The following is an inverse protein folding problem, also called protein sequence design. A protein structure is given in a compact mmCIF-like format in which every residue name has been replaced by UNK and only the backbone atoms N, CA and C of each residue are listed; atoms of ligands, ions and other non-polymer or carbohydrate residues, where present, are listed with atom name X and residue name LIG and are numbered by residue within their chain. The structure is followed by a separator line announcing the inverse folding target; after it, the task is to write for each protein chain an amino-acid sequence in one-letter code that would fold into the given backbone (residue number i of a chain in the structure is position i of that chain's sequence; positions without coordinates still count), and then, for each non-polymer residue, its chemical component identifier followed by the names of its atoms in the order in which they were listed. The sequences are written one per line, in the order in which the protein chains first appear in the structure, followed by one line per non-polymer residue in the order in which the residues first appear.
data_IF_643500671592
#
_entry.id   IF_643500671592
#
_cell.length_a   1.000
_cell.length_b   1.000
_cell.length_c   1.000
_cell.angle_alpha   90.00
_cell.angle_beta   90.00
_cell.angle_gamma   90.00
#
_symmetry.space_group_name_H-M   'P 1'
#
loop_
_entity.id
_entity.type
_entity.pdbx_description
1 polymer ?
#
# COMPACT_ATOMS: atom_id res chain seq x y z
N UNK A 1 1.44 -26.99 11.09
CA UNK A 1 1.32 -25.83 12.72
C UNK A 1 -0.34 -25.61 12.06
N UNK A 2 -0.99 -25.21 13.15
CA UNK A 2 -2.03 -24.69 13.27
C UNK A 2 -2.44 -23.55 13.57
N UNK A 3 -3.57 -22.81 13.19
CA UNK A 3 -3.51 -21.20 13.17
C UNK A 3 -3.25 -20.99 14.72
N UNK A 4 -3.80 -22.08 15.57
CA UNK A 4 -3.92 -22.55 17.00
C UNK A 4 -2.01 -22.28 17.90
N UNK A 5 -0.99 -22.51 16.83
CA UNK A 5 -0.17 -22.72 17.34
C UNK A 5 0.46 -21.28 18.04
N UNK A 6 0.03 -20.35 17.83
CA UNK A 6 0.05 -18.56 18.98
C UNK A 6 -1.34 -18.39 19.25
N UNK A 7 -1.34 -18.09 20.63
CA UNK A 7 -2.60 -17.09 20.91
C UNK A 7 -2.58 -16.12 20.43
N UNK A 8 -4.24 -15.78 19.71
CA UNK A 8 -4.22 -14.25 18.55
C UNK A 8 -5.70 -14.00 18.93
N UNK A 9 -6.09 -13.03 18.83
CA UNK A 9 -7.13 -12.23 18.47
C UNK A 9 -7.28 -12.17 17.10
N UNK A 10 -8.72 -11.74 16.74
CA UNK A 10 -9.26 -11.66 15.39
C UNK A 10 -10.26 -10.54 15.22
N UNK A 11 -10.18 -9.53 14.30
CA UNK A 11 -11.67 -8.79 14.13
C UNK A 11 -12.23 -8.66 12.56
N UNK A 12 -12.77 -8.49 12.46
CA UNK A 12 -13.30 -8.35 11.28
C UNK A 12 -13.78 -6.91 10.93
N UNK A 13 -13.37 -6.39 9.70
CA UNK A 13 -13.44 -5.16 9.10
C UNK A 13 -15.51 -5.01 8.84
N UNK A 14 -15.82 -3.81 8.46
CA UNK A 14 -17.07 -3.32 8.46
C UNK A 14 -17.89 -4.06 7.25
N UNK A 15 -16.53 -4.01 6.08
CA UNK A 15 -16.89 -4.49 4.47
C UNK A 15 -15.79 -6.05 4.62
N UNK A 16 -15.59 -6.75 5.06
CA UNK A 16 -14.86 -7.78 5.28
C UNK A 16 -16.05 -9.17 4.45
N UNK A 17 -15.24 -9.63 3.50
CA UNK A 17 -15.29 -11.06 3.16
C UNK A 17 -14.78 -11.86 2.56
N UNK A 18 -15.60 -12.69 2.38
CA UNK A 18 -14.56 -14.05 2.66
C UNK A 18 -13.67 -13.98 0.88
N UNK A 19 -12.72 -14.47 1.21
CA UNK A 19 -11.33 -14.19 0.31
C UNK A 19 -11.16 -12.95 0.11
N UNK A 20 -11.55 -12.18 1.18
CA UNK A 20 -10.76 -10.46 1.24
C UNK A 20 -9.16 -10.51 1.94
N UNK A 21 -8.95 -9.45 2.30
CA UNK A 21 -7.04 -9.24 2.42
C UNK A 21 -7.52 -9.70 3.90
N UNK A 22 -6.12 -10.51 4.41
CA UNK A 22 -5.71 -10.35 5.60
C UNK A 22 -4.65 -9.48 6.21
N UNK A 23 -5.10 -9.22 7.18
CA UNK A 23 -3.61 -7.83 8.23
C UNK A 23 -3.32 -8.25 8.96
N UNK A 24 -2.16 -8.96 9.01
CA UNK A 24 -1.68 -9.41 9.97
C UNK A 24 -0.92 -8.37 10.82
N UNK A 25 -1.23 -8.08 12.69
CA UNK A 25 -0.65 -7.09 13.51
C UNK A 25 0.17 -7.20 14.71
N UNK A 26 1.66 -6.99 14.97
CA UNK A 26 2.05 -7.46 15.82
C UNK A 26 2.63 -6.66 16.78
N UNK A 27 2.48 -6.71 17.90
CA UNK A 27 2.75 -5.61 18.97
C UNK A 27 4.11 -5.64 19.80
N UNK A 28 4.34 -4.16 20.27
CA UNK A 28 5.85 -3.91 20.38
C UNK A 28 5.95 -4.74 21.62
N UNK A 29 7.20 -4.62 22.33
CA UNK A 29 7.46 -4.68 23.76
C UNK A 29 6.66 -4.50 24.74
N UNK A 30 6.31 -5.81 25.59
CA UNK A 30 5.06 -5.54 26.52
C UNK A 30 4.04 -5.26 26.24
N UNK A 31 3.26 -5.00 24.53
CA UNK A 31 2.30 -5.20 24.37
C UNK A 31 1.28 -6.50 24.25
N UNK A 32 0.04 -6.96 23.40
CA UNK A 32 -0.40 -8.20 23.46
C UNK A 32 -0.98 -8.12 22.33
N UNK A 33 -1.79 -9.13 21.68
CA UNK A 33 -2.68 -8.87 20.54
C UNK A 33 -4.29 -8.04 20.69
N UNK A 34 -4.27 -7.18 21.52
CA UNK A 34 -5.09 -6.12 21.45
C UNK A 34 -4.38 -4.89 21.56
N UNK A 35 -2.94 -4.62 21.18
CA UNK A 35 -2.20 -3.42 20.49
C UNK A 35 -2.90 -2.84 19.82
N UNK A 36 -3.04 -3.23 18.83
CA UNK A 36 -3.27 -2.90 17.42
C UNK A 36 -4.67 -3.72 16.49
N UNK A 37 -5.64 -4.49 17.17
CA UNK A 37 -6.62 -5.46 16.80
C UNK A 37 -7.42 -4.09 16.32
N UNK A 38 -7.84 -3.13 17.30
CA UNK A 38 -8.86 -2.29 16.26
C UNK A 38 -8.45 -0.87 15.26
N UNK A 39 -7.53 -0.89 15.68
CA UNK A 39 -6.38 -0.17 14.60
C UNK A 39 -6.98 -1.03 13.33
N UNK A 40 -6.52 -2.29 13.00
CA UNK A 40 -6.79 -2.81 11.88
C UNK A 40 -7.92 -2.56 10.79
N UNK A 41 -9.41 -3.30 11.88
CA UNK A 41 -10.66 -2.59 10.24
C UNK A 41 -10.72 -1.55 10.41
N UNK A 42 -10.06 0.10 11.55
CA UNK A 42 -10.13 1.43 11.06
C UNK A 42 -9.32 1.85 9.81
N UNK A 43 -8.30 1.40 9.32
CA UNK A 43 -7.38 1.26 8.41
C UNK A 43 -7.73 0.55 7.32
N UNK A 44 -8.14 -0.96 7.31
CA UNK A 44 -8.30 -1.93 5.85
C UNK A 44 -9.72 -2.31 6.19
N UNK A 45 -11.21 -1.81 6.49
CA UNK A 45 -12.56 -2.43 6.42
C UNK A 45 -12.94 -3.57 5.80
N UNK A 46 -11.55 -3.88 4.77
CA UNK A 46 -11.98 -5.08 3.70
C UNK A 46 -11.34 -6.20 4.62
N UNK A 47 -10.44 -6.08 5.17
CA UNK A 47 -9.79 -7.42 6.27
C UNK A 47 -10.26 -7.63 7.22
N UNK A 48 -10.05 -8.90 7.17
CA UNK A 48 -9.50 -9.84 8.61
C UNK A 48 -8.23 -9.51 9.10
N UNK A 49 -8.58 -8.44 9.89
CA UNK A 49 -7.04 -8.55 11.07
C UNK A 49 -6.61 -9.50 11.80
N UNK A 50 -5.69 -9.70 12.25
CA UNK A 50 -5.27 -11.23 13.08
C UNK A 50 -4.54 -10.50 13.56
N UNK A 51 -4.52 -10.78 15.09
CA UNK A 51 -3.02 -9.97 15.67
C UNK A 51 -2.40 -11.64 17.17
N UNK A 52 -1.50 -11.95 16.47
CA UNK A 52 -1.00 -12.80 17.08
C UNK A 52 -0.27 -12.10 19.06
N UNK A 53 -0.48 -12.96 19.88
CA UNK A 53 0.23 -12.37 21.05
C UNK A 53 2.00 -13.21 20.46
N UNK A 54 3.00 -12.33 21.09
CA UNK A 54 4.76 -13.06 21.04
C UNK A 54 3.94 -13.55 22.59
N UNK A 55 5.10 -15.01 22.71
CA UNK A 55 5.09 -16.04 23.38
C UNK A 55 6.21 -16.20 24.30
N UNK A 56 6.85 -14.89 24.47
CA UNK A 56 8.24 -15.17 25.14
C UNK A 56 8.21 -14.15 26.00
N UNK A 57 8.26 -14.24 27.18
CA UNK A 57 7.97 -13.31 28.80
C UNK A 57 9.47 -12.82 28.98
N UNK A 58 9.98 -11.42 29.29
CA UNK A 58 11.08 -10.74 29.46
C UNK A 58 10.26 -10.01 30.41
N UNK A 59 10.54 -10.69 32.12
CA UNK A 59 10.47 -10.17 33.02
C UNK A 59 8.58 -9.77 33.16
N UNK A 60 7.63 -10.68 32.69
CA UNK A 60 6.49 -10.33 32.60
C UNK A 60 5.92 -9.43 31.18
N UNK A 61 7.02 -8.85 30.57
CA UNK A 61 6.87 -8.15 29.07
C UNK A 61 6.67 -9.21 28.03
N UNK A 62 5.70 -8.93 27.78
CA UNK A 62 5.13 -10.28 26.34
C UNK A 62 6.42 -9.77 24.83
N UNK A 63 7.08 -10.68 24.05
CA UNK A 63 8.04 -10.65 23.02
C UNK A 63 7.24 -11.51 22.30
N UNK A 64 7.86 -11.35 20.94
CA UNK A 64 7.94 -12.00 19.76
C UNK A 64 9.14 -13.32 19.66
N UNK A 65 10.41 -12.61 20.34
CA UNK A 65 11.66 -13.08 20.43
C UNK A 65 13.00 -12.80 21.41
N UNK A 66 13.70 -13.58 22.00
CA UNK A 66 14.43 -13.82 22.96
C UNK A 66 15.57 -12.38 22.58
N UNK A 67 16.04 -11.69 23.54
CA UNK A 67 16.95 -10.51 23.48
C UNK A 67 18.42 -11.10 24.93
N UNK A 68 19.23 -10.80 24.64
CA UNK A 68 20.51 -10.88 25.92
C UNK A 68 20.60 -9.13 26.50
N UNK A 69 20.50 -8.40 25.75
CA UNK A 69 20.16 -7.33 25.77
C UNK A 69 19.33 -6.10 24.54
N UNK A 70 19.08 -4.66 25.18
CA UNK A 70 18.72 -4.06 23.88
C UNK A 70 19.34 -3.87 22.24
N UNK A 71 18.98 -4.36 21.73
CA UNK A 71 20.13 -4.69 20.42
C UNK A 71 20.53 -5.75 20.00
N UNK A 72 20.67 -6.77 21.31
CA UNK A 72 21.60 -8.13 21.44
C UNK A 72 20.35 -9.12 21.30
N UNK A 73 19.99 -9.67 20.46
CA UNK A 73 19.72 -10.48 19.96
C UNK A 73 19.56 -12.08 20.09
N UNK A 74 19.04 -12.83 20.75
CA UNK A 74 18.85 -14.45 20.92
C UNK A 74 18.80 -14.92 18.89
N UNK A 75 19.57 -14.88 18.34
CA UNK A 75 19.34 -15.22 16.88
C UNK A 75 18.86 -16.80 16.79
N UNK A 76 19.11 -17.88 17.48
CA UNK A 76 18.52 -18.97 17.62
C UNK A 76 17.10 -18.97 17.91
N UNK A 77 17.06 -18.40 18.89
CA UNK A 77 15.49 -18.27 19.91
C UNK A 77 14.33 -17.47 18.20
N UNK A 78 15.00 -16.21 17.83
CA UNK A 78 14.58 -15.51 16.19
C UNK A 78 14.36 -16.44 15.33
N UNK A 79 15.06 -17.14 14.86
CA UNK A 79 14.95 -18.25 13.49
C UNK A 79 13.86 -19.60 13.90
N UNK A 80 13.82 -19.80 14.88
CA UNK A 80 12.98 -20.81 16.02
C UNK A 80 11.41 -20.05 16.24
N UNK A 81 11.54 -18.78 16.44
CA UNK A 81 10.02 -17.82 16.25
C UNK A 81 9.75 -17.51 15.19
N UNK A 82 10.30 -17.24 14.47
CA UNK A 82 10.29 -17.12 12.84
C UNK A 82 9.46 -17.96 12.16
N UNK A 83 10.39 -19.24 12.03
CA UNK A 83 9.95 -20.61 11.46
C UNK A 83 8.27 -20.62 11.88
N UNK A 84 7.84 -20.60 13.30
CA UNK A 84 6.75 -20.91 14.06
C UNK A 84 5.87 -19.99 13.41
N UNK A 85 6.18 -18.38 13.29
CA UNK A 85 5.35 -17.61 12.74
C UNK A 85 4.84 -17.61 11.32
N UNK A 86 5.99 -17.97 10.21
CA UNK A 86 5.51 -18.26 9.17
C UNK A 86 4.79 -19.58 9.16
N UNK A 87 4.97 -20.10 9.76
CA UNK A 87 3.91 -21.62 9.67
C UNK A 87 2.26 -20.77 10.30
N UNK A 88 2.41 -20.35 11.36
CA UNK A 88 1.26 -19.70 11.34
C UNK A 88 0.64 -18.92 10.89
N UNK A 89 1.09 -17.89 10.27
CA UNK A 89 0.61 -16.82 8.85
C UNK A 89 0.46 -17.99 7.40
N UNK A 90 1.07 -18.74 7.20
CA UNK A 90 0.38 -19.72 6.00
C UNK A 90 -0.57 -20.46 6.78
N UNK A 91 -0.84 -21.22 7.48
CA UNK A 91 -1.99 -21.53 7.94
C UNK A 91 -3.18 -21.08 7.79
N UNK A 92 -3.71 -19.17 8.35
CA UNK A 92 -4.00 -18.63 8.22
C UNK A 92 -4.68 -18.10 6.16
N UNK A 93 -3.17 -17.85 5.92
CA UNK A 93 -3.28 -17.72 3.94
C UNK A 93 -4.33 -19.13 3.43
N UNK A 94 -3.77 -20.27 3.77
CA UNK A 94 -4.68 -21.31 3.69
C UNK A 94 -6.28 -21.80 3.86
N UNK A 95 -6.52 -21.10 5.27
CA UNK A 95 -7.71 -21.53 5.61
C UNK A 95 -8.46 -20.19 4.84
N UNK A 96 -8.11 -18.97 5.08
CA UNK A 96 -8.87 -17.50 4.56
C UNK A 96 -8.68 -17.49 2.86
N UNK A 97 -7.69 -17.98 1.86
CA UNK A 97 -7.46 -18.21 0.47
C UNK A 97 -7.69 -16.36 0.08
N UNK A 98 -6.66 -15.15 0.98
CA UNK A 98 -6.86 -14.02 0.77
C UNK A 98 -6.61 -13.58 -0.50
N UNK A 99 -7.06 -12.44 -0.62
CA UNK A 99 -6.91 -11.93 -2.12
C UNK A 99 -5.62 -11.27 -1.91
N UNK A 100 -5.38 -10.95 -0.75
CA UNK A 100 -3.53 -9.84 -0.27
C UNK A 100 -3.47 -10.19 1.08
N UNK A 101 -2.19 -10.38 1.60
CA UNK A 101 -1.64 -10.36 2.92
C UNK A 101 -0.74 -9.00 2.89
N UNK A 102 -1.25 -8.47 4.41
CA UNK A 102 -0.45 -7.28 4.87
C UNK A 102 -0.06 -7.39 5.99
N UNK A 103 0.88 -6.73 6.46
CA UNK A 103 1.41 -6.89 7.74
C UNK A 103 1.46 -5.03 8.02
N UNK A 104 1.31 -5.34 9.67
CA UNK A 104 1.97 -4.11 10.66
C UNK A 104 2.53 -4.22 11.96
N UNK A 105 3.91 -3.83 11.99
CA UNK A 105 4.58 -4.32 13.16
C UNK A 105 5.11 -3.01 13.82
N UNK A 106 5.08 -2.76 15.34
CA UNK A 106 5.52 -2.18 15.59
C UNK A 106 7.35 -2.63 16.91
N UNK A 107 8.20 -1.94 16.78
CA UNK A 107 9.44 -2.23 17.60
C UNK A 107 9.53 -3.30 17.47
N UNK A 108 9.65 -4.63 18.95
CA UNK A 108 9.56 -5.96 18.20
C UNK A 108 9.23 -6.66 17.54
N UNK A 109 7.41 -6.21 16.92
CA UNK A 109 6.16 -6.52 16.57
C UNK A 109 7.15 -6.41 14.74
N UNK A 110 7.43 -5.48 14.37
CA UNK A 110 8.17 -5.00 13.37
C UNK A 110 9.41 -5.93 12.90
N UNK A 111 10.28 -6.02 13.78
CA UNK A 111 11.58 -7.07 13.97
C UNK A 111 11.00 -8.46 13.54
N UNK A 112 9.92 -9.20 14.10
CA UNK A 112 9.84 -10.50 13.96
C UNK A 112 8.69 -10.36 12.37
N UNK A 113 8.24 -9.46 12.10
CA UNK A 113 7.60 -9.35 10.85
C UNK A 113 8.86 -9.15 9.42
N UNK A 114 9.50 -8.26 10.10
CA UNK A 114 10.97 -8.43 8.87
C UNK A 114 11.99 -9.53 8.71
N UNK A 115 11.72 -10.38 9.85
CA UNK A 115 12.25 -11.82 10.21
C UNK A 115 11.55 -12.52 8.78
N UNK A 116 9.82 -12.43 9.05
CA UNK A 116 9.34 -13.34 8.40
C UNK A 116 9.52 -13.23 6.90
N UNK A 117 9.68 -11.88 6.43
CA UNK A 117 9.68 -11.17 5.08
C UNK A 117 11.05 -11.91 4.13
N UNK A 118 12.03 -11.70 5.41
CA UNK A 118 13.38 -12.15 4.74
C UNK A 118 13.44 -13.77 4.40
N UNK A 119 12.65 -14.63 5.29
CA UNK A 119 12.62 -16.26 5.17
C UNK A 119 11.45 -16.51 4.25
N UNK A 120 10.52 -16.06 4.13
CA UNK A 120 9.44 -16.13 3.58
C UNK A 120 8.49 -14.88 2.65
N UNK A 121 9.45 -15.01 1.52
CA UNK A 121 9.27 -13.66 1.20
C UNK A 121 8.14 -13.09 0.16
N UNK A 122 7.21 -14.23 0.10
CA UNK A 122 5.96 -15.10 -0.79
C UNK A 122 5.02 -14.44 -0.01
N UNK A 123 4.99 -13.79 1.02
CA UNK A 123 4.05 -13.91 2.05
C UNK A 123 3.15 -12.54 2.11
N UNK A 124 3.99 -11.78 2.12
CA UNK A 124 2.92 -10.31 2.24
C UNK A 124 3.84 -9.20 0.91
N UNK A 125 2.69 -8.74 0.28
CA UNK A 125 2.70 -8.07 -0.83
C UNK A 125 2.98 -6.57 0.08
N UNK A 126 2.20 -5.99 0.97
CA UNK A 126 2.53 -4.57 1.60
C UNK A 126 3.09 -4.83 3.43
N UNK A 127 4.00 -4.29 4.13
CA UNK A 127 4.20 -4.00 5.06
C UNK A 127 4.54 -2.65 5.41
N UNK A 128 3.85 -2.53 6.67
CA UNK A 128 4.58 -1.12 7.42
C UNK A 128 5.26 -1.74 8.95
N UNK A 129 6.58 -1.47 8.86
CA UNK A 129 7.41 -1.03 9.67
C UNK A 129 7.71 -0.52 10.47
N UNK A 130 7.47 -0.61 11.81
CA UNK A 130 7.17 1.04 12.85
C UNK A 130 8.27 0.89 13.51
N UNK A 131 9.02 1.51 13.78
CA UNK A 131 10.57 1.89 14.34
C UNK A 131 11.22 0.30 14.51
N UNK A 132 11.51 -0.38 13.25
CA UNK A 132 12.08 -1.42 13.39
C UNK A 132 13.80 -1.30 14.16
N UNK A 133 13.92 -2.58 14.46
CA UNK A 133 15.48 -2.79 14.46
C UNK A 133 16.09 -4.02 14.24
N UNK A 134 16.43 -4.01 12.60
CA UNK A 134 17.16 -5.06 12.07
C UNK A 134 18.53 -5.05 12.22
N UNK A 135 19.10 -6.12 12.96
CA UNK A 135 20.84 -6.26 13.37
C UNK A 135 21.08 -7.39 12.39
N UNK A 136 20.47 -8.07 11.81
CA UNK A 136 21.06 -9.09 10.80
C UNK A 136 20.85 -8.48 9.40
N UNK A 137 22.21 -9.14 8.63
CA UNK A 137 22.47 -9.03 7.01
C UNK A 137 20.70 -10.02 6.61
N UNK A 138 19.77 -9.68 5.89
CA UNK A 138 19.44 -10.08 5.53
C UNK A 138 19.51 -10.63 4.08
N UNK A 139 18.91 -12.06 2.98
CA UNK A 139 19.21 -12.89 1.93
C UNK A 139 19.52 -12.17 0.71
N UNK A 140 20.45 -12.64 0.36
CA UNK A 140 20.09 -11.96 -1.09
C UNK A 140 19.58 -11.88 -1.86
N UNK A 141 18.95 -11.75 -2.97
CA UNK A 141 17.80 -12.06 -3.57
C UNK A 141 17.37 -11.02 -4.43
N UNK A 142 16.60 -11.07 -5.32
CA UNK A 142 15.43 -10.20 -6.08
C UNK A 142 14.38 -10.70 -5.89
N UNK A 143 13.72 -11.22 -5.10
CA UNK A 143 12.61 -11.64 -4.96
C UNK A 143 11.37 -10.87 -4.11
N UNK A 144 11.80 -9.71 -3.52
CA UNK A 144 10.69 -8.79 -3.29
C UNK A 144 9.87 -7.64 -3.81
N UNK A 145 10.24 -7.95 -4.85
CA UNK A 145 9.81 -6.64 -6.01
C UNK A 145 8.34 -6.16 -6.34
N UNK A 146 7.62 -7.66 -5.61
CA UNK A 146 5.87 -7.26 -5.55
C UNK A 146 5.82 -6.98 -4.34
N UNK A 147 6.37 -6.53 -3.38
CA UNK A 147 6.27 -6.26 -2.02
C UNK A 147 6.10 -4.83 -1.81
N UNK A 148 5.42 -4.06 -1.11
CA UNK A 148 5.69 -2.34 -1.10
C UNK A 148 5.80 -2.02 0.78
N UNK A 149 6.51 -1.69 1.15
CA UNK A 149 7.44 -1.48 2.57
C UNK A 149 7.16 -0.07 2.86
N UNK A 150 6.46 0.30 3.62
CA UNK A 150 6.53 1.75 4.42
C UNK A 150 7.24 1.30 5.69
N UNK A 151 8.40 2.20 5.96
CA UNK A 151 9.46 2.13 7.58
C UNK A 151 8.99 3.78 8.08
N UNK A 152 8.53 3.30 9.72
CA UNK A 152 8.42 5.06 9.76
C UNK A 152 9.30 4.82 11.01
N UNK A 153 9.99 5.86 11.46
CA UNK A 153 11.02 6.12 12.57
C UNK A 153 11.26 7.29 13.16
N UNK A 154 12.04 7.35 14.65
CA UNK A 154 12.10 8.41 14.83
C UNK A 154 13.53 8.62 15.19
N UNK A 155 13.91 10.05 14.26
CA UNK A 155 15.10 10.89 14.02
C UNK A 155 15.72 10.85 15.27
N UNK A 156 15.63 10.84 16.33
CA UNK A 156 16.28 10.92 17.96
C UNK A 156 15.90 9.49 18.45
N UNK A 157 15.94 8.42 17.69
CA UNK A 157 15.25 7.15 18.40
C UNK A 157 16.85 6.56 19.29
N UNK A 158 16.33 6.39 20.61
CA UNK A 158 17.91 5.85 21.09
C UNK A 158 17.81 4.37 21.14
N UNK A 159 16.91 3.35 20.90
CA UNK A 159 16.19 1.91 20.67
C UNK A 159 17.13 1.39 19.04
N UNK A 160 16.27 2.17 18.13
CA UNK A 160 16.20 2.28 16.69
C UNK A 160 17.24 3.58 16.17
N UNK A 161 18.37 3.30 16.16
CA UNK A 161 18.85 4.31 15.37
C UNK A 161 19.17 4.68 13.84
N UNK A 162 18.81 5.59 13.40
CA UNK A 162 18.55 6.02 11.82
C UNK A 162 19.35 5.54 10.97
N UNK A 163 20.60 4.86 11.15
CA UNK A 163 21.73 4.40 10.39
C UNK A 163 21.09 2.57 10.28
N UNK A 164 20.33 2.19 11.23
CA UNK A 164 19.43 0.95 11.19
C UNK A 164 18.72 0.58 10.35
N UNK A 165 17.81 2.14 10.72
CA UNK A 165 16.45 2.05 9.91
C UNK A 165 17.05 2.33 8.22
N UNK A 166 17.68 3.45 7.77
CA UNK A 166 18.40 3.53 6.51
C UNK A 166 19.25 1.94 6.17
N UNK A 167 20.14 1.19 6.67
CA UNK A 167 20.41 0.10 6.17
C UNK A 167 19.12 -0.84 6.15
N UNK A 168 18.44 -1.20 7.15
CA UNK A 168 16.96 -1.85 6.52
C UNK A 168 16.43 -1.66 5.41
N UNK A 169 16.52 -0.56 4.82
CA UNK A 169 15.56 0.10 3.38
C UNK A 169 16.38 0.02 2.31
N UNK A 170 17.81 0.00 2.54
CA UNK A 170 18.69 -0.24 1.45
C UNK A 170 18.86 -1.84 1.36
N UNK A 171 18.74 -2.85 2.09
CA UNK A 171 18.73 -4.16 2.17
C UNK A 171 17.52 -4.79 1.29
N UNK A 172 16.10 -4.12 1.81
CA UNK A 172 15.18 -4.36 1.40
C UNK A 172 14.63 -3.67 -0.45
N UNK A 173 15.53 -2.74 -0.54
CA UNK A 173 15.38 -2.16 -1.76
C UNK A 173 16.39 -2.83 -2.72
N UNK A 174 17.07 -3.64 -1.99
CA UNK A 174 18.08 -4.09 -2.83
C UNK A 174 18.02 -5.52 -3.12
N UNK A 175 16.72 -6.41 -3.03
CA UNK A 175 16.10 -7.22 -2.61
C UNK A 175 14.40 -7.10 -4.22
N UNK A 176 14.58 -5.82 -4.66
CA UNK A 176 13.71 -5.17 -5.16
C UNK A 176 12.21 -4.69 -4.71
N UNK A 177 12.22 -4.22 -3.66
CA UNK A 177 11.10 -4.37 -2.50
C UNK A 177 10.78 -2.38 -2.92
N UNK A 178 9.80 -2.33 -2.93
CA UNK A 178 9.55 -0.27 -2.90
C UNK A 178 9.43 -0.17 -1.49
N UNK A 179 10.30 0.50 -1.28
CA UNK A 179 10.27 1.19 0.19
C UNK A 179 10.16 2.68 -0.06
N UNK A 180 9.34 3.22 1.09
CA UNK A 180 9.46 4.47 2.22
C UNK A 180 9.44 4.36 3.08
N UNK A 181 10.39 5.56 3.76
CA UNK A 181 10.59 5.61 4.64
C UNK A 181 10.43 7.34 5.25
N UNK A 182 9.53 7.09 6.34
CA UNK A 182 8.94 8.55 6.85
C UNK A 182 9.09 8.50 8.48
N UNK A 183 10.25 9.87 8.38
CA UNK A 183 10.47 10.10 9.70
C UNK A 183 9.90 11.11 10.52
N UNK A 184 9.68 11.02 11.68
CA UNK A 184 9.29 12.03 12.55
C UNK A 184 10.66 12.55 13.58
N UNK A 185 10.26 13.78 14.15
CA UNK A 185 11.96 14.34 14.92
C UNK A 185 11.78 13.98 16.49
N UNK A 186 10.81 12.49 16.60
CA UNK A 186 10.72 12.24 18.15
C UNK A 186 11.87 11.14 18.55
N UNK A 187 11.43 9.97 19.21
CA UNK A 187 12.59 8.97 20.00
C UNK A 187 11.99 8.29 19.29
N UNK A 188 11.67 6.91 20.24
CA UNK A 188 11.07 5.86 19.97
C UNK A 188 8.80 5.46 20.06
N UNK A 189 8.80 6.27 20.49
CA UNK A 189 7.50 6.90 20.45
C UNK A 189 6.44 7.08 19.25
N UNK A 190 5.47 6.14 19.38
CA UNK A 190 4.17 6.23 17.69
C UNK A 190 4.42 7.72 17.86
N UNK A 191 4.21 8.39 16.70
CA UNK A 191 3.95 10.03 16.46
C UNK A 191 2.51 10.12 15.98
N UNK A 192 1.96 11.21 15.90
CA UNK A 192 0.53 11.36 15.34
C UNK A 192 1.01 11.13 13.79
N UNK A 193 2.14 12.05 13.56
CA UNK A 193 2.41 11.68 12.07
C UNK A 193 2.64 10.47 11.59
N UNK A 194 2.97 9.57 12.15
CA UNK A 194 3.54 8.71 11.59
C UNK A 194 1.63 7.68 11.53
N UNK A 195 0.92 7.68 12.36
CA UNK A 195 -0.60 7.18 12.20
C UNK A 195 -1.22 7.70 10.93
N UNK A 196 -0.84 9.14 10.59
CA UNK A 196 -0.91 9.79 9.31
C UNK A 196 -0.86 9.54 8.06
N UNK A 197 0.46 8.56 8.27
CA UNK A 197 1.19 8.43 6.51
C UNK A 197 0.82 6.85 6.73
N UNK A 198 0.70 5.84 8.22
CA UNK A 198 0.29 4.79 8.10
C UNK A 198 -1.50 4.58 7.58
N UNK A 199 -2.25 5.61 7.69
CA UNK A 199 -3.33 6.22 7.10
C UNK A 199 -3.56 5.99 5.63
N UNK A 200 -2.37 7.07 5.21
CA UNK A 200 -2.75 7.10 3.64
C UNK A 200 -1.92 6.01 3.29
N UNK A 201 -0.74 5.17 3.54
CA UNK A 201 -0.68 3.68 2.97
C UNK A 201 -1.47 2.55 3.01
N UNK A 202 -2.06 2.77 3.56
CA UNK A 202 -3.32 2.15 3.91
C UNK A 202 -5.02 2.54 2.65
N UNK A 203 -4.77 3.60 2.27
CA UNK A 203 -5.71 4.26 1.77
C UNK A 203 -5.11 4.05 0.33
N UNK A 204 -3.79 3.67 -0.04
CA UNK A 204 -3.45 3.03 -1.83
C UNK A 204 -3.19 1.79 -1.49
N UNK A 205 -3.39 0.85 -0.10
CA UNK A 205 -3.42 -0.33 -0.34
C UNK A 205 -4.88 -0.56 -1.05
N UNK A 206 -6.00 0.04 -0.01
CA UNK A 206 -7.32 0.38 -0.89
C UNK A 206 -7.95 0.10 -1.75
N UNK A 207 -7.15 1.29 -2.52
CA UNK A 207 -7.17 1.66 -4.05
C UNK A 207 -6.93 0.64 -4.57
N UNK A 208 -5.81 -0.18 -4.07
CA UNK A 208 -5.34 -1.20 -5.16
C UNK A 208 -5.92 -2.32 -5.01
N UNK A 209 -6.99 -2.78 -4.21
CA UNK A 209 -7.84 -4.15 -4.04
C UNK A 209 -8.92 -4.61 -4.82
N UNK A 210 -9.31 -3.34 -5.91
CA UNK A 210 -9.71 -3.44 -6.59
C UNK A 210 -9.45 -2.78 -8.07
N UNK A 211 -9.16 -3.64 -9.14
CA UNK A 211 -8.84 -3.52 -10.65
C UNK A 211 -9.34 -2.08 -11.38
N UNK A 212 -8.49 -1.62 -11.77
CA UNK A 212 -9.37 -0.52 -11.99
C UNK A 212 -10.25 -0.21 -13.72
N UNK A 213 -9.88 -1.90 -13.91
CA UNK A 213 -11.16 -2.48 -14.95
C UNK A 213 -12.52 -2.28 -14.20
N UNK A 214 -12.40 -2.66 -13.30
CA UNK A 214 -13.98 -3.10 -12.57
C UNK A 214 -14.74 -1.73 -12.27
N UNK A 215 -14.21 -0.83 -12.04
CA UNK A 215 -13.90 0.38 -11.53
C UNK A 215 -15.05 1.72 -13.02
N UNK A 216 -16.16 2.12 -12.39
CA UNK A 216 -17.07 2.85 -12.88
C UNK A 216 -15.78 4.15 -13.10
N UNK A 217 -15.84 4.80 -14.38
CA UNK A 217 -15.54 6.36 -14.80
C UNK A 217 -16.85 6.96 -14.48
N UNK A 218 -17.05 8.14 -13.88
CA UNK A 218 -17.91 8.87 -13.60
C UNK A 218 -17.36 10.54 -14.28
N UNK A 219 -18.28 11.34 -14.94
CA UNK A 219 -18.68 12.23 -15.19
C UNK A 219 -19.01 13.29 -14.50
N UNK A 220 -18.09 14.15 -14.21
CA UNK A 220 -18.51 15.59 -13.48
C UNK A 220 -18.81 16.80 -14.47
N UNK A 221 -19.68 17.36 -14.58
CA UNK A 221 -19.58 18.21 -15.60
C UNK A 221 -20.50 19.98 -15.01
N UNK A 222 -19.67 21.02 -14.82
CA UNK A 222 -20.36 22.35 -14.58
C UNK A 222 -21.25 23.09 -15.81
N UNK A 223 -20.73 22.75 -16.65
CA UNK A 223 -21.35 23.46 -18.00
C UNK A 223 -19.84 24.33 -18.56
N UNK A 224 -19.11 24.67 -17.48
CA UNK A 224 -18.29 25.21 -17.72
C UNK A 224 -16.75 24.51 -17.63
N UNK A 225 -16.63 23.78 -16.72
CA UNK A 225 -15.63 22.79 -16.51
C UNK A 225 -16.40 21.59 -16.09
N UNK A 226 -15.32 20.45 -16.62
CA UNK A 226 -15.45 19.39 -15.98
C UNK A 226 -14.63 18.14 -15.90
N UNK A 227 -14.72 17.22 -15.50
CA UNK A 227 -13.54 15.81 -15.45
C UNK A 227 -14.24 14.12 -15.52
N UNK A 228 -13.40 13.55 -15.78
CA UNK A 228 -13.89 12.12 -15.63
C UNK A 228 -12.99 11.50 -14.79
N UNK A 229 -13.48 10.77 -13.83
CA UNK A 229 -13.12 10.77 -12.11
C UNK A 229 -13.26 9.25 -12.55
N UNK A 230 -12.18 8.54 -12.09
CA UNK A 230 -12.44 6.94 -11.45
C UNK A 230 -12.09 7.08 -10.31
N UNK A 231 -12.69 6.57 -9.44
CA UNK A 231 -12.82 6.52 -7.65
C UNK A 231 -12.34 4.96 -7.04
N UNK A 232 -11.45 4.62 -6.31
CA UNK A 232 -11.07 3.60 -5.84
C UNK A 232 -11.30 3.38 -4.73
N UNK A 233 -11.36 2.53 -3.87
CA UNK A 233 -11.51 1.93 -2.45
C UNK A 233 -9.93 3.13 -1.87
N UNK A 234 -10.65 2.96 -0.63
CA UNK A 234 -10.02 4.78 0.33
C UNK A 234 -9.99 6.34 -0.51
N UNK A 235 -10.71 6.20 -1.44
CA UNK A 235 -10.62 7.73 -1.89
C UNK A 235 -9.91 8.48 -2.65
N UNK A 236 -9.04 7.29 -3.41
CA UNK A 236 -8.06 7.76 -4.09
C UNK A 236 -8.62 7.57 -5.58
N UNK A 237 -8.45 9.09 -6.33
CA UNK A 237 -9.05 9.54 -7.99
C UNK A 237 -7.79 9.21 -8.74
N UNK A 238 -8.10 8.99 -9.73
CA UNK A 238 -7.49 9.06 -11.29
C UNK A 238 -8.71 10.14 -11.88
N UNK A 239 -8.42 11.02 -12.36
CA UNK A 239 -8.94 12.15 -13.16
C UNK A 239 -8.42 13.09 -14.42
N UNK A 240 -9.16 13.26 -15.28
CA UNK A 240 -9.28 14.06 -16.70
C UNK A 240 -9.74 14.80 -16.58
N UNK A 241 -9.30 15.67 -16.43
CA UNK A 241 -10.03 17.41 -16.84
C UNK A 241 -9.89 18.12 -17.84
N UNK A 242 -11.28 19.11 -18.33
CA UNK A 242 -11.52 19.82 -18.85
C UNK A 242 -12.16 20.57 -18.67
N UNK A 243 -12.26 22.00 -19.71
CA UNK A 243 -13.17 23.39 -20.10
C UNK A 243 -13.60 22.85 -21.30
N UNK A 244 -14.93 23.73 -20.94
CA UNK A 244 -15.85 24.12 -21.87
C UNK A 244 -15.18 24.99 -22.90
N UNK A 245 -14.59 24.98 -24.22
CA UNK A 245 -14.37 26.33 -25.38
C UNK A 245 -15.36 26.29 -25.65
N UNK A 246 -15.27 26.41 -26.93
CA UNK A 246 -16.68 26.86 -28.15
C UNK A 246 -17.49 25.99 -28.01
N UNK A 247 -19.08 26.52 -28.40
CA UNK A 247 -19.68 25.97 -28.28
C UNK A 247 -19.69 24.34 -28.79
N UNK A 248 -20.23 23.45 -28.09
CA UNK A 248 -19.88 21.90 -28.75
C UNK A 248 -18.13 21.44 -28.85
N UNK A 249 -17.48 22.19 -28.12
CA UNK A 249 -15.99 22.01 -27.86
C UNK A 249 -15.25 21.38 -26.48
N UNK A 250 -14.89 20.58 -26.33
CA UNK A 250 -14.43 20.67 -24.95
C UNK A 250 -12.64 20.77 -24.98
N UNK A 251 -11.84 21.24 -24.35
CA UNK A 251 -10.47 21.52 -24.12
C UNK A 251 -9.58 20.67 -22.71
N UNK A 252 -9.16 19.25 -23.35
CA UNK A 252 -8.44 18.71 -22.14
C UNK A 252 -7.31 19.09 -21.91
N UNK A 253 -7.43 19.62 -20.01
CA UNK A 253 -6.37 20.33 -19.29
C UNK A 253 -5.13 19.82 -19.15
N UNK A 254 -5.74 18.80 -18.22
CA UNK A 254 -4.61 17.75 -17.32
C UNK A 254 -5.46 16.26 -17.55
N UNK A 255 -4.41 15.61 -16.89
CA UNK A 255 -4.45 14.30 -16.59
C UNK A 255 -3.85 13.68 -15.16
N UNK A 256 -4.14 13.41 -14.10
CA UNK A 256 -3.66 12.73 -12.70
C UNK A 256 -4.10 11.60 -12.95
N UNK A 257 -2.80 10.66 -12.62
CA UNK A 257 -3.27 9.33 -12.41
C UNK A 257 -2.14 8.77 -11.33
N UNK A 258 -2.56 8.47 -10.00
CA UNK A 258 -1.75 7.95 -8.71
C UNK A 258 -1.26 6.87 -9.23
N UNK A 259 0.15 6.88 -7.83
CA UNK A 259 1.21 6.09 -8.63
C UNK A 259 0.69 4.42 -8.42
N UNK A 260 -0.80 4.32 -7.42
CA UNK A 260 -1.04 3.07 -7.28
C UNK A 260 -1.77 2.47 -8.42
N UNK A 261 -2.25 3.09 -9.56
CA UNK A 261 -2.66 2.68 -10.64
C UNK A 261 -1.51 3.17 -11.72
N UNK A 262 0.08 3.64 -11.57
CA UNK A 262 0.84 3.87 -12.75
C UNK A 262 1.00 1.82 -13.29
N UNK A 263 0.81 2.55 -14.88
CA UNK A 263 1.27 1.10 -15.53
C UNK A 263 0.08 0.42 -16.02
N UNK A 264 -1.27 0.60 -15.36
CA UNK A 264 -2.31 -0.31 -15.55
C UNK A 264 -3.58 0.39 -16.57
N UNK A 265 -2.97 1.48 -17.24
CA UNK A 265 -3.86 1.70 -18.69
C UNK A 265 -4.75 2.91 -18.10
N UNK A 266 -5.16 3.23 -16.70
CA UNK A 266 -6.24 4.27 -16.28
C UNK A 266 -6.29 5.58 -17.07
N UNK A 267 -5.12 6.06 -17.31
CA UNK A 267 -5.62 7.43 -18.10
C UNK A 267 -5.82 7.09 -19.64
N UNK A 268 -5.31 6.31 -20.22
CA UNK A 268 -5.83 5.68 -21.49
C UNK A 268 -8.04 4.96 -21.35
N UNK A 269 -8.33 4.50 -20.60
CA UNK A 269 -9.27 3.97 -20.06
C UNK A 269 -10.04 5.50 -19.63
N UNK A 270 -10.03 6.71 -19.10
CA UNK A 270 -10.17 7.84 -18.82
C UNK A 270 -10.66 8.67 -20.41
N UNK A 271 -9.43 8.54 -20.87
CA UNK A 271 -9.32 9.06 -21.84
C UNK A 271 -10.35 8.35 -23.64
N UNK A 272 -10.64 6.89 -22.96
CA UNK A 272 -11.67 6.34 -24.09
C UNK A 272 -13.03 6.53 -23.82
N UNK A 273 -13.04 6.43 -22.77
CA UNK A 273 -14.57 7.11 -21.80
C UNK A 273 -14.95 8.50 -22.60
N UNK A 274 -14.00 9.42 -22.38
CA UNK A 274 -14.49 10.86 -23.05
C UNK A 274 -14.85 10.87 -24.53
N UNK A 275 -13.92 10.24 -24.84
CA UNK A 275 -13.96 9.51 -26.81
C UNK A 275 -15.67 8.76 -26.88
N UNK A 276 -16.32 8.01 -26.16
CA UNK A 276 -16.96 7.40 -26.10
C UNK A 276 -18.53 8.36 -25.83
N UNK A 277 -18.12 9.17 -24.72
CA UNK A 277 -19.35 10.61 -24.95
C UNK A 277 -18.95 11.58 -25.42
N UNK A 278 -18.22 11.68 -26.35
CA UNK A 278 -18.26 12.52 -27.66
C UNK A 278 -18.65 11.73 -28.77
N UNK A 279 -18.74 10.87 -28.87
CA UNK A 279 -19.41 10.25 -29.98
C UNK A 279 -20.97 9.75 -29.74
N UNK A 280 -21.19 9.46 -28.49
CA UNK A 280 -22.70 9.85 -28.04
C UNK A 280 -23.07 10.99 -28.12
N UNK A 281 -22.67 12.10 -28.02
CA UNK A 281 -23.77 13.42 -27.72
C UNK A 281 -22.07 14.48 -28.46
N UNK A 282 -22.60 14.76 -29.65
CA UNK A 282 -21.49 15.14 -30.60
C UNK A 282 -20.87 16.70 -30.44
N UNK A 283 -19.73 16.48 -29.66
CA UNK A 283 -18.81 17.26 -29.12
C UNK A 283 -17.21 17.14 -29.55
N UNK A 284 -16.59 18.33 -29.79
CA UNK A 284 -15.32 18.19 -30.57
C UNK A 284 -14.39 17.98 -29.31
N UNK A 285 -13.07 17.77 -29.42
CA UNK A 285 -11.68 17.51 -28.65
C UNK A 285 -11.04 18.35 -28.84
N UNK A 286 -10.17 19.14 -28.02
CA UNK A 286 -8.59 19.72 -27.71
C UNK A 286 -7.91 18.84 -27.01
N UNK A 287 -6.72 18.44 -27.63
CA UNK A 287 -6.48 17.72 -26.29
C UNK A 287 -5.09 18.80 -26.16
N UNK A 288 -4.71 19.87 -25.04
CA UNK A 288 -3.60 20.61 -24.63
C UNK A 288 -3.01 19.71 -23.71
N UNK A 289 -3.64 18.84 -23.09
CA UNK A 289 -3.14 18.17 -21.93
C UNK A 289 -1.57 17.21 -22.60
N UNK A 290 -0.58 17.13 -22.05
CA UNK A 290 0.34 16.36 -23.06
C UNK A 290 0.24 15.00 -23.40
N UNK A 291 -0.56 14.38 -21.80
CA UNK A 291 -0.89 12.99 -22.10
C UNK A 291 -1.91 12.23 -23.26
N UNK A 292 -2.63 13.05 -22.77
CA UNK A 292 -4.07 13.02 -24.25
C UNK A 292 -3.84 13.69 -25.41
N UNK A 293 -2.66 14.54 -26.03
CA UNK A 293 -2.04 14.59 -26.93
C UNK A 293 -1.43 12.87 -27.38
N UNK A 294 -0.53 12.90 -26.81
CA UNK A 294 0.34 11.62 -27.05
C UNK A 294 -0.56 10.07 -26.92
N UNK A 295 -1.48 10.53 -26.78
CA UNK A 295 -2.75 8.92 -26.45
C UNK A 295 -3.31 8.95 -28.15
N UNK A 296 -3.96 10.26 -28.22
CA UNK A 296 -4.20 10.13 -29.71
C UNK A 296 -3.08 9.96 -31.22
N UNK A 297 -2.11 10.52 -30.65
CA UNK A 297 -1.21 10.02 -31.40
C UNK A 297 -0.54 8.44 -31.72
N UNK A 298 -1.11 8.02 -30.31
CA UNK A 298 -0.89 6.43 -30.09
C UNK A 298 -1.98 5.99 -30.77
N UNK A 299 -3.24 6.16 -30.64
CA UNK A 299 -4.07 5.61 -30.94
C UNK A 299 -5.18 6.14 -32.27
N UNK A 300 -4.96 6.39 -33.44
CA UNK A 300 -5.32 7.26 -34.35
C UNK A 300 -7.16 6.52 -34.37
N UNK A 301 -7.26 5.60 -33.55
CA UNK A 301 -8.96 4.65 -34.19
C UNK A 301 -9.68 6.47 -32.93
N UNK A 302 -9.08 6.43 -32.11
CA UNK A 302 -10.04 7.68 -31.15
C UNK A 302 -10.01 9.50 -31.93
N UNK A 303 -8.92 9.73 -33.01
CA UNK A 303 -8.68 10.80 -33.13
C UNK A 303 -10.07 11.22 -33.84
N UNK A 304 -11.68 10.57 -34.63
CA UNK A 304 -12.50 11.17 -35.05
C UNK A 304 -13.06 11.73 -34.31
N UNK A 305 -12.97 12.25 -33.29
CA UNK A 305 -13.92 13.54 -32.42
C UNK A 305 -12.40 14.64 -31.70
N UNK A 306 -11.43 14.40 -32.62
CA UNK A 306 -10.86 15.81 -32.58
C UNK A 306 -11.17 17.22 -33.47
N UNK A 307 -11.06 18.41 -32.81
CA UNK A 307 -11.26 19.55 -33.41
C UNK A 307 -10.61 19.82 -34.85
N UNK A 308 -10.89 19.89 -35.95
CA UNK A 308 -9.79 19.99 -37.04
C UNK A 308 -9.30 21.03 -37.22
N UNK A 309 -10.16 22.43 -36.76
CA UNK A 309 -9.90 23.54 -36.86
C UNK A 309 -8.45 24.11 -36.06
N UNK A 310 -8.18 23.08 -35.01
CA UNK A 310 -6.78 23.26 -33.90
C UNK A 310 -5.71 22.92 -34.58
N UNK A 311 -4.60 23.47 -35.37
CA UNK A 311 -3.46 23.05 -35.87
C UNK A 311 -2.70 22.37 -34.04
N UNK A 312 -2.60 21.17 -34.15
CA UNK A 312 -1.96 20.81 -32.92
C UNK A 312 -0.61 20.44 -33.32
N UNK A 313 0.67 21.81 -33.24
CA UNK A 313 1.80 22.02 -33.23
C UNK A 313 2.84 20.30 -32.70
N UNK A 314 2.66 19.92 -34.01
CA UNK A 314 4.07 18.91 -33.87
C UNK A 314 5.15 19.47 -33.66
N UNK A 315 5.66 19.32 -32.51
CA UNK A 315 7.15 19.86 -32.00
C UNK A 315 7.81 18.27 -31.89
#
# INVERSE_FOLDING_TARGET
MSMDSYTYASKHGATHAPGGPLFFVFHGTGGSEAQFLDFGPELIPEALTIAPRGDVSEMGALRFFKRAAEGVYDFEDLATRTQAMVAFIRAHVAEHEPSTVIGLGYSNGANILASVIDVAPDIFSHAALMHPLVTWDMVSGDDLAHLRTLITAGGRDPICPPDMTGNLAEMLEARGATVKVEWHAGGHEIAQSEVDVIKAFATNIRAGLTGPDDLPIEREDDGKKGRYVLRALGGVEAEMSYTWGKPGCIIIDHTEVPDVFRGQGVGLKLLRRLVDDARAAPFEVVPLCPFANAQFKRHPELADVLDTSVKIKTG
#
